data_IF_758389768076
#
_entry.id   IF_758389768076
#
_cell.length_a   1.000
_cell.length_b   1.000
_cell.length_c   1.000
_cell.angle_alpha   90.00
_cell.angle_beta   90.00
_cell.angle_gamma   90.00
#
_symmetry.space_group_name_H-M   'P 1'
#
loop_
_entity.id
_entity.type
_entity.pdbx_description
1 polymer ?
#
# COMPACT_ATOMS: atom_id res chain seq x y z
N UNK A 1 -21.22 -5.01 -19.93
CA UNK A 1 -21.75 -4.48 -18.27
C UNK A 1 -20.81 -4.12 -17.84
N UNK A 2 -21.53 -3.05 -17.40
CA UNK A 2 -21.01 -1.65 -16.76
C UNK A 2 -20.02 -1.60 -15.54
N UNK A 3 -19.42 -2.80 -15.12
CA UNK A 3 -18.88 -3.48 -13.99
C UNK A 3 -17.42 -3.92 -13.95
N UNK A 4 -17.70 -4.61 -15.44
CA UNK A 4 -16.94 -5.80 -15.67
C UNK A 4 -15.08 -5.88 -15.31
N UNK A 5 -15.08 -4.62 -15.31
CA UNK A 5 -13.19 -4.38 -15.11
C UNK A 5 -12.96 -4.13 -14.01
N UNK A 6 -13.79 -3.67 -12.52
CA UNK A 6 -13.47 -3.18 -11.82
C UNK A 6 -12.49 -4.16 -10.59
N UNK A 7 -12.91 -5.77 -10.46
CA UNK A 7 -12.44 -6.39 -9.71
C UNK A 7 -11.13 -6.53 -10.28
N UNK A 8 -10.71 -6.51 -12.07
CA UNK A 8 -9.50 -6.29 -12.85
C UNK A 8 -8.46 -5.08 -12.27
N UNK A 9 -9.05 -3.69 -12.30
CA UNK A 9 -8.16 -2.45 -11.25
C UNK A 9 -8.19 -2.97 -10.13
N UNK A 10 -9.38 -3.60 -9.21
CA UNK A 10 -8.48 -3.54 -7.89
C UNK A 10 -7.45 -4.19 -7.57
N UNK A 11 -7.67 -5.78 -9.11
CA UNK A 11 -6.01 -6.69 -8.53
C UNK A 11 -5.34 -5.65 -9.00
N UNK A 12 -4.72 -4.96 -10.47
CA UNK A 12 -4.06 -4.58 -10.82
C UNK A 12 -3.58 -3.05 -9.97
N UNK A 13 -4.23 -2.35 -9.33
CA UNK A 13 -3.47 -1.39 -8.39
C UNK A 13 -3.09 -1.99 -7.13
N UNK A 14 -3.58 -3.41 -6.43
CA UNK A 14 -3.52 -3.79 -5.18
C UNK A 14 -1.43 -4.44 -5.51
N UNK A 15 -1.42 -5.15 -6.72
CA UNK A 15 -0.13 -5.99 -6.94
C UNK A 15 0.82 -4.80 -7.53
N UNK A 16 0.25 -3.75 -8.02
CA UNK A 16 1.25 -2.71 -8.59
C UNK A 16 1.85 -1.77 -7.36
N UNK A 17 0.78 -1.85 -6.33
CA UNK A 17 0.95 -1.22 -4.52
C UNK A 17 2.56 -1.72 -3.69
N UNK A 18 2.08 -3.12 -4.25
CA UNK A 18 3.16 -4.41 -3.35
C UNK A 18 3.54 -4.77 -4.48
N UNK A 19 4.29 -4.23 -5.08
CA UNK A 19 5.12 -4.40 -6.03
C UNK A 19 6.53 -3.43 -5.64
N UNK A 20 7.47 -3.56 -6.51
CA UNK A 20 8.51 -2.94 -7.04
C UNK A 20 8.19 -1.60 -8.08
N UNK A 21 7.06 -1.70 -8.49
CA UNK A 21 6.76 -0.31 -9.28
C UNK A 21 6.19 1.02 -8.45
N UNK A 22 5.91 0.18 -7.00
CA UNK A 22 5.93 1.67 -5.86
C UNK A 22 7.36 1.92 -5.27
N UNK A 23 8.09 2.94 -5.74
CA UNK A 23 9.30 3.23 -5.15
C UNK A 23 9.05 4.71 -4.96
N UNK A 24 9.43 5.05 -3.59
CA UNK A 24 9.26 6.31 -3.37
C UNK A 24 10.47 6.67 -2.06
N UNK A 25 11.01 7.92 -2.73
CA UNK A 25 12.02 8.38 -1.63
C UNK A 25 13.07 7.55 -1.58
N UNK A 26 13.39 6.95 -3.01
CA UNK A 26 14.86 5.88 -3.05
C UNK A 26 14.96 4.41 -2.44
N UNK A 27 13.38 4.02 -2.69
CA UNK A 27 13.18 2.96 -1.90
C UNK A 27 12.14 2.13 -2.03
N UNK A 28 11.75 0.99 -1.88
CA UNK A 28 10.96 0.43 -2.56
C UNK A 28 9.77 0.00 -1.07
N UNK A 29 8.31 0.48 -1.24
CA UNK A 29 7.09 0.29 0.03
C UNK A 29 6.89 -0.93 0.23
N UNK A 30 7.09 -1.65 -0.48
CA UNK A 30 7.18 -3.22 -0.35
C UNK A 30 7.84 -3.50 0.71
N UNK A 31 9.31 -3.38 0.54
CA UNK A 31 10.48 -3.62 1.77
C UNK A 31 9.76 -3.33 3.24
N UNK A 32 9.49 -1.61 3.66
CA UNK A 32 9.05 -1.33 4.55
C UNK A 32 7.67 -2.33 4.98
N UNK A 33 6.57 -2.70 4.33
CA UNK A 33 5.65 -2.66 4.04
C UNK A 33 5.68 -4.59 4.81
N UNK A 34 6.85 -5.42 4.25
CA UNK A 34 7.12 -6.79 5.12
C UNK A 34 7.68 -6.71 6.25
N UNK A 35 8.71 -5.42 6.46
CA UNK A 35 9.16 -5.31 7.75
C UNK A 35 8.21 -4.94 8.71
N UNK A 36 7.46 -4.52 8.53
CA UNK A 36 6.00 -4.44 9.49
C UNK A 36 5.26 -5.59 9.76
N UNK A 37 5.06 -5.86 8.82
CA UNK A 37 4.19 -7.80 8.68
C UNK A 37 5.47 -8.66 9.57
N UNK A 38 6.20 -8.36 9.15
CA UNK A 38 7.44 -9.67 9.77
C UNK A 38 7.60 -9.34 11.27
N UNK A 39 6.78 -8.00 11.75
CA UNK A 39 6.93 -7.87 13.83
C UNK A 39 5.27 -8.87 14.23
N UNK A 40 4.49 -9.52 13.12
CA UNK A 40 3.16 -9.98 13.60
C UNK A 40 2.18 -8.40 13.80
N UNK A 41 2.61 -7.60 12.89
CA UNK A 41 1.24 -6.73 12.45
C UNK A 41 0.79 -7.09 11.56
N UNK A 42 -0.85 -7.11 11.64
CA UNK A 42 -1.82 -6.73 10.59
C UNK A 42 -1.46 -5.32 9.76
N UNK A 43 -1.37 -5.14 8.40
CA UNK A 43 -1.38 -3.90 8.08
C UNK A 43 -2.46 -3.63 7.38
N UNK A 44 -3.42 -2.92 7.63
CA UNK A 44 -4.34 -1.91 6.60
C UNK A 44 -4.59 -1.06 6.36
N UNK A 45 -4.46 -0.63 5.03
CA UNK A 45 -4.33 0.90 4.35
C UNK A 45 -6.11 0.61 3.33
N UNK A 46 -6.06 1.84 3.56
CA UNK A 46 -7.94 2.46 3.52
C UNK A 46 -7.22 4.20 1.98
N UNK A 47 -6.84 3.69 0.82
CA UNK A 47 -6.62 4.68 0.18
C UNK A 47 -7.77 5.68 -0.36
N UNK A 48 -9.06 5.81 0.32
CA UNK A 48 -10.06 6.68 0.28
C UNK A 48 -10.13 7.58 1.16
N UNK A 49 -9.57 7.04 2.58
CA UNK A 49 -9.38 7.52 3.69
C UNK A 49 -8.40 8.08 4.15
N UNK A 50 -7.03 7.53 3.15
CA UNK A 50 -5.86 7.95 3.27
C UNK A 50 -5.77 7.24 4.69
N UNK A 51 -6.14 6.20 5.28
CA UNK A 51 -5.52 5.47 6.77
C UNK A 51 -4.56 4.31 6.61
N UNK A 52 -3.87 4.40 7.30
CA UNK A 52 -2.92 3.26 7.44
C UNK A 52 -2.95 2.96 9.37
N UNK A 53 -3.40 1.17 9.38
CA UNK A 53 -2.76 0.90 10.62
C UNK A 53 -1.78 -0.10 10.50
N UNK A 54 -1.18 -0.51 11.94
CA UNK A 54 -1.52 0.13 13.28
C UNK A 54 -0.40 1.81 12.64
N UNK A 55 -1.25 2.63 13.35
CA UNK A 55 -0.38 3.85 13.02
C UNK A 55 0.54 4.47 13.83
N UNK A 56 1.28 3.58 14.64
CA UNK A 56 2.45 3.35 14.87
C UNK A 56 3.57 2.83 14.46
N UNK A 57 3.39 2.23 12.91
CA UNK A 57 4.21 1.76 12.12
C UNK A 57 4.01 2.78 10.98
N UNK A 58 2.94 3.82 10.69
CA UNK A 58 3.54 4.76 9.46
C UNK A 58 4.60 5.40 9.48
N UNK A 59 5.37 5.78 8.32
CA UNK A 59 6.06 6.49 8.17
C UNK A 59 5.64 7.38 6.77
N UNK A 60 6.54 8.53 6.70
CA UNK A 60 6.53 9.46 5.82
C UNK A 60 6.83 9.19 4.71
N UNK A 61 7.53 8.04 3.87
CA UNK A 61 7.42 7.09 2.74
C UNK A 61 5.85 6.47 1.95
N UNK A 62 5.33 5.68 3.70
CA UNK A 62 4.41 5.17 3.18
C UNK A 62 2.99 6.35 3.29
N UNK A 63 2.85 7.43 4.17
CA UNK A 63 2.36 7.79 3.99
C UNK A 63 2.24 8.91 2.54
N UNK A 64 2.76 9.37 1.94
CA UNK A 64 3.19 9.61 0.43
C UNK A 64 2.72 8.82 -0.64
N UNK A 65 2.96 7.44 -0.48
CA UNK A 65 2.73 6.56 -1.25
C UNK A 65 1.36 6.19 -1.07
N UNK A 66 0.30 6.41 -0.35
CA UNK A 66 -0.83 6.24 0.10
C UNK A 66 -1.44 7.72 -0.43
N UNK A 67 -1.05 8.31 -0.42
CA UNK A 67 -1.33 10.05 -1.06
C UNK A 67 -0.76 10.37 -2.44
N UNK A 68 -0.50 9.91 -3.29
CA UNK A 68 -0.15 9.96 -4.34
C UNK A 68 -1.52 9.03 -5.10
#
# INVERSE_FOLDING_TARGET
MKYKNIPSAIHNFGHSFLSYENYVDSDFVIDELNKISGKNYDIKIDWKTKKFQPKTMISDRITKSIGY
#
